data_IF_342302032147
#
_entry.id   IF_342302032147
#
_cell.length_a   1.000
_cell.length_b   1.000
_cell.length_c   1.000
_cell.angle_alpha   90.00
_cell.angle_beta   90.00
_cell.angle_gamma   90.00
#
_symmetry.space_group_name_H-M   'P 1'
#
loop_
_entity.id
_entity.type
_entity.pdbx_description
1 polymer ?
#
# COMPACT_ATOMS: atom_id res chain seq x y z
N UNK A 1 18.32 -6.89 -29.22
CA UNK A 1 17.43 -6.79 -28.11
C UNK A 1 17.99 -7.50 -26.70
N UNK A 2 19.00 -6.75 -26.38
CA UNK A 2 19.72 -7.19 -25.08
C UNK A 2 18.32 -7.09 -23.55
N UNK A 3 18.52 -7.72 -23.00
CA UNK A 3 17.69 -8.14 -22.03
C UNK A 3 17.51 -6.92 -20.85
N UNK A 4 16.27 -6.32 -20.84
CA UNK A 4 16.23 -5.30 -20.02
C UNK A 4 15.77 -5.77 -18.73
N UNK A 5 14.79 -6.98 -18.68
CA UNK A 5 14.35 -8.03 -17.23
C UNK A 5 15.56 -7.74 -16.62
N UNK A 6 17.21 -7.91 -16.76
CA UNK A 6 17.80 -8.38 -15.80
C UNK A 6 18.01 -7.33 -14.89
N UNK A 7 17.52 -6.00 -15.29
CA UNK A 7 17.79 -4.51 -14.33
C UNK A 7 17.54 -5.00 -12.95
N UNK A 8 18.17 -5.19 -11.84
CA UNK A 8 17.55 -5.14 -10.16
C UNK A 8 16.47 -4.25 -10.01
N UNK A 9 16.44 -2.96 -10.88
CA UNK A 9 15.65 -1.95 -10.58
C UNK A 9 13.83 -2.33 -11.19
N UNK A 10 13.89 -3.18 -12.39
CA UNK A 10 12.96 -3.91 -12.45
C UNK A 10 12.15 -4.81 -11.49
N UNK A 11 12.95 -5.86 -11.04
CA UNK A 11 12.54 -6.51 -10.17
C UNK A 11 11.95 -6.05 -8.41
N UNK A 12 12.94 -5.15 -8.64
CA UNK A 12 12.84 -4.47 -7.25
C UNK A 12 11.25 -3.81 -7.37
N UNK A 13 10.99 -3.12 -8.36
CA UNK A 13 9.92 -2.35 -8.43
C UNK A 13 8.12 -3.52 -8.88
N UNK A 14 8.36 -4.48 -9.44
CA UNK A 14 8.01 -5.67 -9.48
C UNK A 14 7.42 -6.43 -8.30
N UNK A 15 8.70 -6.27 -7.67
CA UNK A 15 7.79 -7.23 -5.87
C UNK A 15 7.33 -6.30 -5.30
N UNK A 16 7.62 -4.56 -4.99
CA UNK A 16 6.75 -3.68 -4.26
C UNK A 16 5.52 -3.55 -4.83
N UNK A 17 4.63 -3.84 -6.18
CA UNK A 17 4.03 -3.54 -7.07
C UNK A 17 2.94 -4.76 -5.99
N UNK A 18 3.40 -6.25 -6.35
CA UNK A 18 3.08 -6.94 -6.05
C UNK A 18 2.33 -7.23 -4.15
N UNK A 19 3.59 -6.55 -3.42
CA UNK A 19 3.33 -6.14 -2.12
C UNK A 19 2.04 -5.20 -1.73
N UNK A 20 1.98 -4.37 -2.72
CA UNK A 20 0.98 -3.40 -2.48
C UNK A 20 -0.51 -3.61 -3.16
N UNK A 21 -0.30 -4.65 -3.63
CA UNK A 21 -1.76 -5.37 -4.78
C UNK A 21 -2.19 -6.36 -3.37
N UNK A 22 -0.87 -7.38 -2.61
CA UNK A 22 -1.44 -8.26 -1.37
C UNK A 22 -1.98 -7.66 -0.30
N UNK A 23 -1.29 -5.96 0.28
CA UNK A 23 -1.72 -5.40 1.65
C UNK A 23 -3.47 -5.43 1.85
N UNK A 24 -4.70 -5.77 0.55
CA UNK A 24 -5.82 -5.37 0.87
C UNK A 24 -6.20 -7.30 1.69
N UNK A 25 -5.55 -8.25 0.90
CA UNK A 25 -5.56 -9.51 1.27
C UNK A 25 -5.27 -10.14 2.78
N UNK A 26 -4.32 -8.97 3.04
CA UNK A 26 -4.27 -9.17 5.38
C UNK A 26 -5.14 -8.13 5.80
N UNK A 27 -5.76 -7.13 5.05
CA UNK A 27 -6.64 -6.59 6.01
C UNK A 27 -7.91 -7.31 6.33
N UNK A 28 -8.46 -8.04 4.80
CA UNK A 28 -9.67 -9.70 4.83
C UNK A 28 -9.42 -10.37 5.57
N UNK A 29 -7.98 -10.88 5.56
CA UNK A 29 -7.83 -12.20 6.72
C UNK A 29 -8.00 -11.73 7.95
N UNK A 30 -7.24 -10.52 8.09
CA UNK A 30 -7.58 -9.99 9.20
C UNK A 30 -9.50 -9.77 9.82
N UNK A 31 -9.77 -9.00 9.26
CA UNK A 31 -11.29 -9.36 9.10
C UNK A 31 -11.86 -10.24 9.33
N UNK A 32 -12.17 -11.13 8.50
CA UNK A 32 -12.14 -12.81 8.73
C UNK A 32 -11.72 -13.03 9.85
N UNK A 33 -10.46 -13.42 10.46
CA UNK A 33 -10.62 -13.91 11.63
C UNK A 33 -10.68 -13.29 12.84
N UNK A 34 -11.11 -11.94 12.52
CA UNK A 34 -12.10 -11.35 13.47
C UNK A 34 -13.56 -11.64 13.76
N UNK A 35 -14.13 -12.20 12.36
CA UNK A 35 -15.60 -12.44 12.50
C UNK A 35 -15.51 -13.89 12.49
N UNK A 36 -14.83 -14.98 12.44
CA UNK A 36 -14.71 -16.03 12.93
C UNK A 36 -14.10 -16.41 14.89
N UNK A 37 -14.16 -15.06 15.54
CA UNK A 37 -13.73 -15.37 16.43
C UNK A 37 -15.00 -14.63 17.57
N UNK A 38 -15.98 -13.71 16.70
CA UNK A 38 -16.90 -12.49 17.31
C UNK A 38 -18.35 -13.41 17.00
N UNK A 39 -18.99 -14.39 18.11
CA UNK A 39 -20.70 -15.36 18.28
C UNK A 39 -21.46 -14.14 17.40
N UNK A 40 -21.50 -12.59 17.95
CA UNK A 40 -22.74 -11.80 17.14
C UNK A 40 -22.12 -11.45 15.69
N UNK A 41 -20.94 -11.83 14.32
CA UNK A 41 -21.19 -11.65 13.38
C UNK A 41 -21.87 -12.36 12.54
N UNK A 42 -22.81 -11.40 12.31
CA UNK A 42 -23.82 -11.96 11.07
C UNK A 42 -23.40 -11.30 9.81
N UNK A 43 -23.13 -12.31 8.54
CA UNK A 43 -22.08 -12.85 7.71
C UNK A 43 -23.18 -12.34 7.20
N UNK A 44 -22.66 -11.63 5.57
CA UNK A 44 -23.81 -11.60 4.55
C UNK A 44 -24.90 -12.39 3.98
N UNK A 45 -26.55 -12.35 3.76
CA UNK A 45 -27.00 -13.31 3.60
C UNK A 45 -27.32 -13.67 1.64
N UNK A 46 -26.22 -14.51 1.86
CA UNK A 46 -26.04 -15.49 0.21
C UNK A 46 -27.46 -16.10 -0.18
N UNK A 47 -27.59 -16.09 -1.76
CA UNK A 47 -28.64 -16.80 -2.23
C UNK A 47 -28.20 -18.39 -1.70
N UNK A 48 -28.68 -19.46 -2.12
CA UNK A 48 -29.02 -20.25 -1.83
C UNK A 48 -27.66 -21.49 -2.77
N UNK A 49 -27.99 -20.94 -3.80
CA UNK A 49 -26.50 -21.25 -4.76
C UNK A 49 -25.29 -20.82 -4.82
N UNK A 50 -24.87 -19.91 -4.17
CA UNK A 50 -23.87 -18.75 -4.07
C UNK A 50 -22.50 -19.62 -3.76
N UNK A 51 -21.70 -20.16 -4.33
CA UNK A 51 -20.91 -20.20 -4.21
C UNK A 51 -19.41 -19.42 -3.17
N UNK A 52 -19.27 -19.77 -2.53
CA UNK A 52 -18.38 -19.06 -1.62
C UNK A 52 -16.49 -18.53 -2.45
N UNK A 53 -16.36 -19.64 -3.12
CA UNK A 53 -15.22 -18.96 -3.85
C UNK A 53 -15.25 -17.94 -5.03
N UNK A 54 -16.70 -17.93 -5.59
CA UNK A 54 -17.25 -16.46 -6.31
C UNK A 54 -16.84 -15.36 -5.71
N UNK A 55 -17.29 -15.02 -4.27
CA UNK A 55 -17.32 -14.02 -3.28
C UNK A 55 -15.72 -13.60 -3.22
N UNK A 56 -15.45 -14.78 -3.23
CA UNK A 56 -13.33 -14.56 -2.79
C UNK A 56 -12.93 -14.37 -4.24
N UNK A 57 -13.15 -14.51 -5.24
CA UNK A 57 -12.42 -13.79 -6.32
C UNK A 57 -13.16 -12.41 -6.78
N UNK A 58 -14.23 -12.40 -6.97
CA UNK A 58 -14.95 -11.46 -7.39
C UNK A 58 -14.46 -10.40 -6.19
N UNK A 59 -14.31 -10.09 -4.98
CA UNK A 59 -13.11 -9.50 -3.60
C UNK A 59 -11.93 -9.52 -4.01
N UNK A 60 -11.19 -10.48 -4.30
CA UNK A 60 -9.80 -10.29 -4.76
C UNK A 60 -9.76 -9.44 -6.24
N UNK A 61 -10.21 -9.48 -7.01
CA UNK A 61 -10.69 -8.66 -8.55
C UNK A 61 -10.84 -7.66 -7.85
N UNK A 62 -11.92 -7.32 -7.27
CA UNK A 62 -12.32 -5.59 -7.35
C UNK A 62 -11.31 -5.19 -6.66
N UNK A 63 -10.64 -6.08 -5.43
CA UNK A 63 -9.33 -5.26 -4.89
C UNK A 63 -7.98 -5.06 -5.52
N UNK A 64 -7.88 -5.95 -6.12
CA UNK A 64 -7.11 -5.55 -7.42
C UNK A 64 -6.79 -4.78 -8.05
N UNK A 65 -8.20 -4.62 -8.60
CA UNK A 65 -8.72 -3.25 -9.74
C UNK A 65 -8.26 -1.90 -8.71
N UNK A 66 -8.81 -1.87 -7.47
CA UNK A 66 -8.89 -0.55 -6.93
C UNK A 66 -7.66 -0.37 -6.49
N UNK A 67 -6.83 -1.18 -6.04
CA UNK A 67 -5.30 -1.33 -5.95
C UNK A 67 -4.52 -0.83 -6.80
N UNK A 68 -4.29 -1.42 -8.31
CA UNK A 68 -3.54 -0.97 -9.37
C UNK A 68 -3.36 -0.01 -9.59
N UNK A 69 -3.81 1.49 -9.30
CA UNK A 69 -3.38 2.43 -9.49
C UNK A 69 -1.96 2.67 -7.96
N UNK A 70 -2.31 2.36 -7.04
CA UNK A 70 -1.28 2.60 -5.95
C UNK A 70 -0.01 1.41 -6.45
N UNK A 71 -0.16 0.12 -6.68
CA UNK A 71 0.42 -0.69 -6.75
C UNK A 71 1.59 -0.38 -8.33
N UNK A 72 1.12 0.25 -9.27
CA UNK A 72 1.72 1.00 -10.34
C UNK A 72 2.49 2.16 -9.87
N UNK A 73 1.92 3.13 -8.67
CA UNK A 73 2.44 4.12 -8.48
C UNK A 73 4.07 3.64 -7.63
N UNK A 74 3.83 2.82 -6.59
CA UNK A 74 4.40 2.06 -5.87
C UNK A 74 5.82 1.54 -6.63
N UNK A 75 5.36 0.93 -7.58
CA UNK A 75 6.30 0.28 -8.84
C UNK A 75 7.17 1.27 -9.27
N UNK A 76 6.48 2.47 -10.09
CA UNK A 76 7.00 3.82 -10.34
C UNK A 76 7.95 3.96 -9.31
N UNK A 77 7.61 4.52 -8.09
CA UNK A 77 8.45 5.01 -7.30
C UNK A 77 9.64 4.63 -6.69
N UNK A 78 9.67 2.96 -7.04
CA UNK A 78 10.53 2.42 -6.58
C UNK A 78 11.57 2.07 -7.59
N UNK A 79 11.72 2.00 -8.56
CA UNK A 79 11.80 1.79 -9.77
C UNK A 79 13.11 3.50 -9.85
N UNK A 80 12.30 4.57 -9.93
CA UNK A 80 12.86 6.01 -9.46
C UNK A 80 14.13 6.04 -8.41
N UNK A 81 13.91 4.79 -7.38
CA UNK A 81 14.46 5.26 -6.18
C UNK A 81 15.64 4.36 -6.51
N UNK A 82 15.50 3.28 -7.25
CA UNK A 82 16.67 2.30 -7.58
C UNK A 82 17.67 2.94 -8.67
N UNK A 83 16.98 3.53 -9.31
CA UNK A 83 17.65 4.37 -10.36
C UNK A 83 18.45 5.72 -9.81
N UNK A 84 17.88 6.02 -8.63
CA UNK A 84 18.64 7.35 -7.99
C UNK A 84 19.68 6.90 -6.75
N UNK A 85 19.10 5.52 -6.52
CA UNK A 85 20.21 5.31 -5.64
C UNK A 85 21.89 4.69 -6.18
N UNK A 86 21.83 4.40 -7.42
CA UNK A 86 22.47 4.15 -8.86
C UNK A 86 23.36 5.00 -9.05
N UNK A 87 23.03 5.97 -9.16
CA UNK A 87 23.53 7.82 -9.44
C UNK A 87 24.04 7.98 -8.09
N UNK A 88 24.28 7.65 -6.93
CA UNK A 88 24.86 8.10 -5.94
C UNK A 88 24.57 9.22 -4.85
N UNK A 89 23.55 9.45 -4.41
CA UNK A 89 22.70 10.29 -4.14
C UNK A 89 21.95 9.66 -2.60
N UNK A 90 22.31 9.13 -1.81
CA UNK A 90 21.61 8.29 -0.81
C UNK A 90 20.72 9.43 0.30
N UNK A 91 20.91 10.41 0.46
CA UNK A 91 20.21 11.25 1.22
C UNK A 91 18.91 11.93 0.42
N UNK A 92 18.38 11.88 -0.68
CA UNK A 92 17.44 12.16 -1.24
C UNK A 92 16.28 10.98 -1.11
N UNK A 93 16.55 9.36 -0.13
CA UNK A 93 15.98 8.34 -0.43
C UNK A 93 15.02 9.06 1.03
N UNK A 94 15.09 9.69 2.19
CA UNK A 94 14.42 10.09 2.97
C UNK A 94 12.89 10.95 2.76
N UNK A 95 13.51 11.63 1.58
CA UNK A 95 12.64 12.42 0.70
C UNK A 95 11.34 11.51 0.48
N UNK A 96 11.31 10.20 0.11
CA UNK A 96 9.89 9.24 -0.72
C UNK A 96 9.24 9.18 0.77
N UNK A 97 10.18 8.87 2.14
CA UNK A 97 9.18 8.77 2.84
C UNK A 97 8.54 9.82 3.14
N UNK A 98 8.92 11.35 3.26
CA UNK A 98 8.20 11.97 3.52
C UNK A 98 7.42 12.92 2.96
N UNK A 99 7.39 12.39 1.57
CA UNK A 99 5.95 12.20 0.70
C UNK A 99 5.21 11.06 0.94
N UNK A 100 5.14 10.23 0.77
CA UNK A 100 4.34 9.27 1.65
C UNK A 100 3.58 9.39 2.85
N UNK A 101 4.23 10.25 3.76
CA UNK A 101 3.90 10.48 4.83
C UNK A 101 2.51 11.70 4.25
N UNK A 102 3.05 12.44 3.79
CA UNK A 102 2.19 13.42 3.37
C UNK A 102 0.97 13.38 2.29
N UNK A 103 1.16 12.43 1.88
CA UNK A 103 0.19 11.38 0.73
C UNK A 103 -0.59 10.99 2.08
N UNK A 104 -0.24 10.16 2.31
CA UNK A 104 -0.96 9.33 3.96
C UNK A 104 -2.13 10.79 4.72
N UNK A 105 -1.63 11.74 4.54
CA UNK A 105 -2.50 12.54 4.92
C UNK A 105 -3.03 13.74 4.47
N UNK A 106 -3.03 13.92 3.06
CA UNK A 106 -3.91 14.07 2.14
C UNK A 106 -5.24 13.38 1.64
N UNK A 107 -4.87 11.85 2.34
CA UNK A 107 -5.89 10.78 1.61
C UNK A 107 -6.61 10.64 2.96
N UNK A 108 -6.59 10.74 4.10
CA UNK A 108 -6.78 11.58 5.45
C UNK A 108 -8.01 12.21 5.66
N UNK A 109 -7.85 13.38 4.99
CA UNK A 109 -8.52 14.61 5.08
C UNK A 109 -9.13 14.73 3.38
N UNK A 110 -9.36 13.82 2.52
CA UNK A 110 -9.92 13.93 1.25
C UNK A 110 -11.10 12.81 2.30
N UNK A 111 -11.01 11.80 3.14
CA UNK A 111 -12.15 10.86 3.82
C UNK A 111 -12.80 11.93 4.59
N UNK A 112 -12.12 12.40 5.25
CA UNK A 112 -12.95 13.26 6.03
C UNK A 112 -13.43 14.68 5.77
N UNK A 113 -13.61 14.91 4.44
CA UNK A 113 -13.79 16.21 3.57
C UNK A 113 -15.14 16.38 4.38
N UNK A 114 -16.03 15.58 3.97
CA UNK A 114 -17.40 15.72 3.54
C UNK A 114 -18.12 15.98 5.24
N UNK A 115 -17.57 15.04 6.35
CA UNK A 115 -17.59 15.07 7.93
C UNK A 115 -16.96 16.81 8.13
N UNK A 116 -15.93 17.37 7.69
CA UNK A 116 -15.38 18.55 7.72
C UNK A 116 -16.89 19.78 7.51
N UNK A 117 -16.90 19.69 6.20
CA UNK A 117 -18.25 20.61 6.02
C UNK A 117 -18.86 20.56 6.20
N UNK A 118 -19.60 19.31 7.12
CA UNK A 118 -21.15 19.13 7.20
C UNK A 118 -20.79 19.24 8.89
N UNK A 119 -20.11 19.36 9.61
CA UNK A 119 -20.10 20.12 11.32
C UNK A 119 -18.58 20.54 11.44
N UNK A 120 -17.98 21.52 11.09
CA UNK A 120 -16.80 22.11 10.93
C UNK A 120 -16.42 22.86 12.78
N UNK A 121 -17.37 23.21 13.55
CA UNK A 121 -17.28 23.21 14.73
C UNK A 121 -16.76 21.42 15.58
N UNK A 122 -17.30 20.29 15.00
CA UNK A 122 -16.87 19.55 15.82
C UNK A 122 -15.70 18.52 14.85
N UNK A 123 -15.07 18.95 14.09
CA UNK A 123 -14.34 18.23 13.03
C UNK A 123 -12.98 18.42 13.83
N UNK A 124 -12.02 19.69 14.48
CA UNK A 124 -11.10 19.31 14.18
C UNK A 124 -10.29 18.35 15.34
N UNK A 125 -10.90 17.99 16.43
CA UNK A 125 -10.40 16.79 17.14
C UNK A 125 -10.26 15.25 16.37
N UNK A 126 -11.28 15.05 15.38
CA UNK A 126 -11.04 13.81 14.21
C UNK A 126 -10.44 13.81 13.30
N UNK A 127 -10.07 15.46 12.55
CA UNK A 127 -8.42 15.42 11.86
C UNK A 127 -7.59 15.48 12.38
N UNK A 128 -7.59 16.04 13.61
CA UNK A 128 -5.70 15.53 14.18
C UNK A 128 -5.52 14.09 14.55
N UNK A 129 -6.52 13.42 14.73
CA UNK A 129 -6.26 11.90 15.17
C UNK A 129 -6.21 11.22 14.02
N UNK A 130 -7.34 11.47 13.02
CA UNK A 130 -7.60 10.62 11.63
C UNK A 130 -6.24 11.08 10.83
N UNK A 131 -5.87 12.32 11.12
CA UNK A 131 -4.95 13.01 9.88
C UNK A 131 -3.61 12.50 10.90
N UNK A 132 -3.61 12.58 11.56
CA UNK A 132 -2.04 12.05 12.21
C UNK A 132 -1.97 10.35 11.90
N UNK A 133 -2.83 9.80 11.90
CA UNK A 133 -2.84 8.28 11.93
C UNK A 133 -2.98 8.42 10.25
N UNK A 134 -3.32 8.85 9.73
CA UNK A 134 -2.81 8.85 7.97
C UNK A 134 -1.58 9.12 7.81
N UNK A 135 -0.77 10.53 8.71
CA UNK A 135 0.04 10.51 8.61
C UNK A 135 1.36 9.08 8.39
N UNK A 136 1.01 8.76 9.69
CA UNK A 136 1.77 7.47 10.48
C UNK A 136 1.80 6.25 10.11
N UNK A 137 0.78 5.68 9.03
CA UNK A 137 1.09 4.83 8.25
C UNK A 137 1.06 5.10 6.72
N UNK A 138 1.00 6.07 6.54
CA UNK A 138 1.92 6.67 5.14
C UNK A 138 3.34 6.87 5.02
N UNK A 139 3.74 6.85 6.62
CA UNK A 139 5.75 7.10 7.17
C UNK A 139 6.12 5.53 7.03
N UNK A 140 5.12 4.71 7.79
CA UNK A 140 5.53 3.21 7.49
C UNK A 140 5.34 2.47 6.65
N UNK A 141 4.39 2.87 5.49
CA UNK A 141 4.55 2.52 4.23
C UNK A 141 5.62 3.01 3.22
N UNK A 142 6.02 4.21 3.44
CA UNK A 142 7.11 4.49 2.68
C UNK A 142 8.27 3.79 3.40
N UNK A 143 8.47 3.91 4.33
CA UNK A 143 9.42 3.03 5.23
C UNK A 143 9.56 1.62 4.77
N UNK A 144 8.80 0.88 4.69
CA UNK A 144 8.60 -0.43 3.87
C UNK A 144 9.13 -1.04 2.58
N UNK A 145 8.55 0.27 1.87
CA UNK A 145 9.12 0.22 0.45
C UNK A 145 10.51 0.82 0.15
N UNK A 146 11.23 1.62 0.43
CA UNK A 146 12.53 1.83 1.11
C UNK A 146 13.19 1.06 1.63
N UNK A 147 12.84 0.01 2.40
CA UNK A 147 13.96 -1.15 3.22
C UNK A 147 13.46 -2.06 1.97
N UNK A 148 12.38 -2.73 1.68
CA UNK A 148 12.19 -3.54 0.53
C UNK A 148 13.20 -3.28 -0.77
N UNK A 149 13.41 -1.75 -0.92
CA UNK A 149 13.89 -1.58 -2.47
C UNK A 149 15.50 -2.04 -1.83
N UNK A 150 16.06 -1.64 -0.57
CA UNK A 150 17.58 -1.68 -0.55
C UNK A 150 17.68 -3.29 0.10
N UNK A 151 16.94 -3.85 0.10
CA UNK A 151 17.06 -5.26 0.48
C UNK A 151 16.99 -5.77 -0.88
N UNK A 152 16.15 -5.80 -2.19
CA UNK A 152 16.35 -6.45 -3.39
C UNK A 152 17.65 -5.34 -3.84
N UNK A 153 18.11 -4.55 -3.67
CA UNK A 153 19.46 -4.09 -4.26
C UNK A 153 20.99 -5.02 -3.74
N UNK A 154 20.82 -5.04 -2.57
CA UNK A 154 22.19 -5.73 -1.69
C UNK A 154 21.78 -7.31 -2.04
N UNK A 155 20.78 -7.33 -2.25
CA UNK A 155 20.81 -8.98 -2.23
C UNK A 155 21.26 -9.19 -4.17
N UNK A 156 20.53 -8.19 -5.48
CA UNK A 156 21.43 -8.95 -6.71
C UNK A 156 23.43 -8.32 -6.35
N UNK A 157 23.15 -7.15 -5.75
CA UNK A 157 24.71 -6.87 -5.84
C UNK A 157 25.35 -7.61 -5.56
N UNK A 158 25.11 -8.71 -4.62
CA UNK A 158 25.86 -10.10 -4.05
C UNK A 158 25.84 -11.31 -4.86
N UNK A 159 24.51 -11.45 -5.50
CA UNK A 159 24.66 -12.49 -7.11
C UNK A 159 25.82 -11.94 -7.98
N UNK A 160 26.07 -11.02 -8.26
CA UNK A 160 26.95 -10.01 -9.39
C UNK A 160 28.30 -10.03 -8.96
N UNK A 161 28.99 -10.05 -7.43
CA UNK A 161 30.08 -10.19 -7.45
C UNK A 161 30.70 -11.52 -7.16
#
# INVERSE_FOLDING_TARGET
MGTRLREPEILAAFVNAIVVLCLPSIVVGVGVLKALNDPGYSWPVHPANWSPWLDAIQFFVGSAVFMSPFALLAAWRTWVHATRWRTGNPRRSLRGVAEAGACGLGVALLVLLPGIIGRPRQAPPYVIVYGGLGVVVGIAVGLVLLVTAALVLKLTDRTTA
#
